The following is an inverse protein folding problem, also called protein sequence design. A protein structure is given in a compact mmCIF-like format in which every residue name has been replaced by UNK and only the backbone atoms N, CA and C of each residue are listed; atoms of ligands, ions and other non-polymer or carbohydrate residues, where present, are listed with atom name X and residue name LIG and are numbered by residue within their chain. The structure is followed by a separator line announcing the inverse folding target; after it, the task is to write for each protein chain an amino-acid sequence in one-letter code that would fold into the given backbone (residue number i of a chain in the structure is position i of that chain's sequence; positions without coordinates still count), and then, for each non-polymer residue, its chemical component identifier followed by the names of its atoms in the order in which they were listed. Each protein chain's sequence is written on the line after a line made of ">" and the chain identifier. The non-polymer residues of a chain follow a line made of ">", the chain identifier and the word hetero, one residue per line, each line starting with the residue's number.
data_IF_115822773694
#
_entry.id   IF_115822773694
#
_cell.length_a   1.000
_cell.length_b   1.000
_cell.length_c   1.000
_cell.angle_alpha   90.00
_cell.angle_beta   90.00
_cell.angle_gamma   90.00
#
_symmetry.space_group_name_H-M   'P 1'
#
loop_
_entity.id
_entity.type
_entity.pdbx_description
1 polymer ?
#
# COMPACT_ATOMS: atom_id res chain seq x y z
N UNK A 1 21.56 4.10 13.40
CA UNK A 1 21.84 4.99 12.61
C UNK A 1 23.55 4.72 12.05
N UNK A 2 24.05 3.60 12.32
CA UNK A 2 25.24 3.50 11.88
C UNK A 2 25.95 3.12 10.02
N UNK A 3 24.77 2.80 9.51
CA UNK A 3 24.99 2.52 7.91
C UNK A 3 24.84 3.72 7.22
N UNK A 4 24.60 4.82 7.45
CA UNK A 4 24.72 6.32 6.92
C UNK A 4 25.74 6.95 7.33
N UNK A 5 26.30 7.00 8.43
CA UNK A 5 27.58 7.72 8.95
C UNK A 5 28.61 7.73 7.85
N UNK A 6 29.04 7.13 6.68
CA UNK A 6 29.91 7.09 5.86
C UNK A 6 29.53 8.20 4.54
N UNK A 7 28.20 7.86 4.71
CA UNK A 7 27.87 8.56 3.24
C UNK A 7 27.48 10.42 4.08
N UNK A 8 26.79 10.35 5.25
CA UNK A 8 26.70 11.86 5.97
C UNK A 8 28.16 12.51 6.11
N UNK A 9 29.13 11.86 6.36
CA UNK A 9 30.41 12.58 7.07
C UNK A 9 31.05 12.89 5.34
N UNK A 10 30.32 13.25 4.56
CA UNK A 10 30.84 13.72 3.07
C UNK A 10 30.30 14.77 2.69
N UNK A 11 29.13 15.60 3.84
CA UNK A 11 28.64 16.86 3.60
C UNK A 11 29.41 17.75 5.01
N UNK A 12 28.59 19.02 4.69
CA UNK A 12 29.10 19.64 6.22
C UNK A 12 27.71 20.25 6.49
N UNK A 13 26.90 19.76 7.42
CA UNK A 13 25.73 20.33 8.18
C UNK A 13 25.89 20.32 9.33
N UNK A 14 24.53 20.67 10.22
CA UNK A 14 23.98 21.28 11.23
C UNK A 14 22.40 20.12 11.55
N UNK A 15 22.27 19.53 11.84
CA UNK A 15 20.68 18.83 12.23
C UNK A 15 19.61 19.94 12.88
N UNK A 16 18.84 20.73 12.79
CA UNK A 16 17.90 21.31 13.34
C UNK A 16 16.87 21.06 13.10
N UNK A 17 16.17 21.02 14.25
CA UNK A 17 14.75 20.73 14.05
C UNK A 17 13.94 21.36 13.47
N UNK A 18 12.45 21.24 12.23
CA UNK A 18 12.00 22.52 12.25
C UNK A 18 10.52 21.50 12.21
N UNK A 19 9.81 22.75 12.59
CA UNK A 19 8.43 22.35 13.21
C UNK A 19 7.05 22.28 11.73
N UNK A 20 6.01 21.45 11.88
CA UNK A 20 5.42 20.82 10.86
C UNK A 20 4.93 22.07 9.59
N UNK A 21 4.87 23.27 10.54
CA UNK A 21 4.20 24.31 10.19
C UNK A 21 4.95 25.17 9.33
N UNK A 22 6.27 25.11 9.12
CA UNK A 22 7.75 25.51 8.71
C UNK A 22 8.02 24.32 7.80
N UNK A 23 7.23 23.44 7.51
CA UNK A 23 7.75 22.44 6.91
C UNK A 23 7.24 22.16 5.50
N UNK A 24 6.64 22.88 5.20
CA UNK A 24 4.76 22.51 4.57
C UNK A 24 5.41 22.08 3.16
N UNK A 25 6.77 22.38 2.47
CA UNK A 25 7.45 22.02 1.24
C UNK A 25 7.70 20.81 1.67
N UNK A 26 8.59 20.07 2.73
CA UNK A 26 9.20 18.90 2.28
C UNK A 26 7.60 17.98 2.30
N UNK A 27 6.86 18.52 3.79
CA UNK A 27 5.50 17.63 3.20
C UNK A 27 4.84 17.10 2.63
N UNK A 28 4.50 18.22 1.53
CA UNK A 28 3.92 18.68 0.48
C UNK A 28 4.53 17.41 -0.82
N UNK A 29 5.85 17.71 -0.54
CA UNK A 29 6.70 16.69 -1.54
C UNK A 29 6.73 15.03 -1.16
N UNK A 30 6.69 15.06 0.28
CA UNK A 30 6.58 13.84 0.93
C UNK A 30 5.54 13.10 0.86
N UNK A 31 4.01 13.89 0.40
CA UNK A 31 2.78 13.11 0.64
C UNK A 31 2.77 12.46 -0.64
N UNK A 32 2.14 11.28 -0.84
CA UNK A 32 2.71 10.46 -2.06
C UNK A 32 0.73 10.09 -2.18
N UNK A 33 0.48 11.14 -3.00
CA UNK A 33 -0.94 11.24 -3.95
C UNK A 33 -1.37 9.88 -4.61
N UNK A 34 -0.09 9.31 -5.39
CA UNK A 34 -0.33 8.23 -5.78
C UNK A 34 -1.09 7.11 -5.40
N UNK A 35 -0.94 7.02 -3.90
CA UNK A 35 -1.72 5.88 -3.39
C UNK A 35 -2.98 5.59 -3.54
N UNK A 36 -3.08 7.10 -2.51
CA UNK A 36 -4.79 7.22 -2.74
C UNK A 36 -5.72 6.85 -4.27
N UNK A 37 -4.89 7.37 -5.20
CA UNK A 37 -5.19 7.29 -6.68
C UNK A 37 -5.52 5.83 -7.10
N UNK A 38 -4.21 5.22 -6.40
CA UNK A 38 -4.07 3.26 -6.76
C UNK A 38 -5.37 2.67 -6.49
N UNK A 39 -5.59 3.24 -4.55
CA UNK A 39 -7.10 2.90 -3.98
C UNK A 39 -7.99 2.90 -5.02
N UNK A 40 -8.48 4.37 -5.83
CA UNK A 40 -9.30 4.35 -6.74
C UNK A 40 -9.46 3.38 -7.85
N UNK A 41 -8.74 3.29 -8.68
CA UNK A 41 -8.17 2.59 -9.72
C UNK A 41 -8.79 1.26 -9.53
N UNK A 42 -8.40 0.37 -8.39
CA UNK A 42 -8.92 -0.94 -7.83
C UNK A 42 -10.46 -0.95 -7.48
N UNK A 43 -11.47 0.38 -7.03
CA UNK A 43 -12.45 0.36 -6.57
C UNK A 43 -12.97 0.53 -8.25
N UNK A 44 -12.61 0.94 -9.57
CA UNK A 44 -13.27 0.78 -10.23
C UNK A 44 -13.01 -0.74 -11.44
N UNK A 45 -11.93 -1.59 -10.83
CA UNK A 45 -11.49 -2.69 -11.35
C UNK A 45 -12.63 -3.71 -10.28
N UNK A 46 -12.75 -4.88 -11.29
CA UNK A 46 -13.72 -5.50 -10.88
C UNK A 46 -12.82 -6.99 -9.76
N UNK A 47 -12.02 -6.64 -10.00
CA UNK A 47 -10.97 -7.17 -8.84
C UNK A 47 -11.48 -7.50 -7.46
N UNK A 48 -12.26 -6.07 -6.31
CA UNK A 48 -12.78 -6.41 -5.42
C UNK A 48 -14.33 -7.51 -5.81
N UNK A 49 -15.05 -7.17 -6.96
CA UNK A 49 -16.11 -8.03 -7.26
C UNK A 49 -15.27 -10.27 -7.26
N UNK A 50 -14.27 -9.96 -7.88
CA UNK A 50 -13.87 -11.16 -7.83
C UNK A 50 -13.13 -11.72 -6.77
N UNK A 51 -13.17 -11.08 -5.50
CA UNK A 51 -12.30 -11.65 -4.36
C UNK A 51 -13.67 -11.95 -3.44
N UNK A 52 -14.70 -11.04 -3.26
CA UNK A 52 -15.91 -11.29 -3.16
C UNK A 52 -16.67 -12.57 -3.35
N UNK A 53 -16.77 -12.59 -5.07
CA UNK A 53 -17.19 -14.32 -5.44
C UNK A 53 -16.30 -15.45 -4.86
N UNK A 54 -14.96 -15.11 -4.81
CA UNK A 54 -14.00 -16.17 -4.68
C UNK A 54 -14.56 -16.84 -2.89
N UNK A 55 -15.28 -15.80 -2.07
CA UNK A 55 -15.15 -16.20 -0.74
C UNK A 55 -16.71 -16.48 -1.08
N UNK A 56 -17.74 -16.32 -1.71
CA UNK A 56 -19.09 -16.65 -1.98
C UNK A 56 -19.25 -17.88 -0.97
N UNK A 57 -18.58 -18.96 -0.87
CA UNK A 57 -18.99 -20.26 -0.14
C UNK A 57 -18.82 -20.07 1.23
N UNK A 58 -17.96 -18.90 1.40
CA UNK A 58 -17.59 -18.59 2.75
C UNK A 58 -18.08 -17.67 4.02
N UNK A 59 -18.97 -17.25 3.45
CA UNK A 59 -20.33 -16.14 3.86
C UNK A 59 -20.10 -15.83 5.17
N UNK A 60 -19.70 -17.03 6.38
CA UNK A 60 -20.21 -16.60 7.41
C UNK A 60 -18.90 -16.20 8.19
N UNK A 61 -17.98 -15.94 7.52
CA UNK A 61 -16.87 -15.06 8.25
C UNK A 61 -16.22 -13.44 7.47
N UNK A 62 -17.36 -13.18 6.50
CA UNK A 62 -16.98 -12.55 5.47
C UNK A 62 -18.04 -11.14 5.70
N UNK A 63 -17.60 -9.95 5.74
CA UNK A 63 -18.07 -8.97 5.71
C UNK A 63 -18.24 -8.33 4.48
N UNK A 64 -19.81 -7.99 4.17
CA UNK A 64 -20.14 -7.84 2.65
C UNK A 64 -18.93 -8.56 1.38
N UNK A 65 -19.13 -10.01 2.04
CA UNK A 65 -18.56 -10.97 0.86
C UNK A 65 -16.84 -10.48 0.68
N UNK A 66 -16.06 -9.77 2.19
CA UNK A 66 -15.11 -9.80 2.06
C UNK A 66 -14.39 -10.02 3.35
N UNK A 67 -13.22 -10.83 3.49
CA UNK A 67 -12.46 -11.36 4.80
C UNK A 67 -11.64 -10.14 4.73
N UNK A 68 -11.26 -9.91 5.99
CA UNK A 68 -10.60 -8.84 6.95
C UNK A 68 -9.84 -9.57 7.58
N UNK A 69 -8.30 -8.85 7.32
CA UNK A 69 -7.45 -9.65 8.65
C UNK A 69 -6.53 -8.34 9.47
N UNK A 70 -6.56 -8.31 10.20
CA UNK A 70 -6.10 -7.08 11.63
C UNK A 70 -5.20 -7.92 12.50
N UNK A 71 -3.85 -7.67 12.33
CA UNK A 71 -2.81 -7.66 13.47
C UNK A 71 -2.61 -7.86 14.80
N UNK A 72 -3.50 -6.49 15.17
CA UNK A 72 -3.18 -5.77 16.24
C UNK A 72 -4.54 -4.87 15.84
N UNK A 73 -5.04 -4.37 17.13
CA UNK A 73 -6.05 -3.44 17.49
C UNK A 73 -5.85 -2.29 16.70
N UNK A 74 -4.95 -1.58 16.40
CA UNK A 74 -4.22 -0.48 15.82
C UNK A 74 -3.89 -0.22 14.25
N UNK A 75 -4.05 -1.38 13.56
CA UNK A 75 -3.51 -1.53 12.29
C UNK A 75 -4.94 -1.55 11.49
N UNK A 76 -4.83 -1.16 10.58
CA UNK A 76 -5.79 -0.42 9.65
C UNK A 76 -5.82 -2.36 8.67
N UNK A 77 -7.48 -2.71 9.01
CA UNK A 77 -7.76 -3.77 8.64
C UNK A 77 -7.38 -3.82 6.86
N UNK A 78 -6.95 -4.68 6.36
CA UNK A 78 -6.78 -5.28 5.12
C UNK A 78 -7.53 -6.78 4.99
N UNK A 79 -7.98 -6.64 3.54
CA UNK A 79 -8.14 -7.84 2.71
C UNK A 79 -7.55 -9.31 2.49
N UNK A 80 -8.22 -9.38 3.01
CA UNK A 80 -7.32 -11.01 3.11
C UNK A 80 -7.58 -11.65 1.55
N UNK A 81 -6.57 -12.00 0.60
CA UNK A 81 -6.62 -12.70 -0.48
C UNK A 81 -6.85 -14.23 -1.11
N UNK A 82 -7.88 -14.61 -1.59
CA UNK A 82 -7.58 -16.30 -1.19
C UNK A 82 -6.73 -16.53 -1.68
N UNK A 83 -6.58 -17.80 -1.72
CA UNK A 83 -5.03 -18.45 -1.92
C UNK A 83 -5.55 -18.92 -3.19
N UNK A 84 -5.85 -18.38 -4.30
CA UNK A 84 -5.92 -18.13 -5.63
C UNK A 84 -5.14 -17.41 -6.55
N UNK A 85 -4.08 -18.20 -7.33
CA UNK A 85 -3.04 -17.32 -7.83
C UNK A 85 -3.37 -16.41 -8.75
N UNK A 86 -4.59 -16.59 -9.47
CA UNK A 86 -4.90 -15.57 -10.82
C UNK A 86 -5.51 -14.55 -10.12
N UNK A 87 -6.49 -14.35 -8.84
CA UNK A 87 -6.45 -13.68 -8.27
C UNK A 87 -5.36 -12.72 -7.53
N UNK A 88 -3.90 -13.50 -7.04
CA UNK A 88 -2.84 -12.47 -6.36
C UNK A 88 -2.29 -12.12 -7.33
N UNK A 89 -1.87 -12.73 -8.59
CA UNK A 89 -1.29 -12.01 -9.92
C UNK A 89 -2.16 -10.51 -10.32
N UNK A 90 -3.32 -10.80 -10.36
CA UNK A 90 -4.16 -9.37 -10.31
C UNK A 90 -3.88 -8.73 -9.57
N UNK A 91 -4.01 -8.80 -7.81
CA UNK A 91 -3.70 -7.83 -6.89
C UNK A 91 -2.54 -6.76 -7.53
N UNK A 92 -1.54 -7.89 -7.86
CA UNK A 92 0.09 -7.45 -8.24
C UNK A 92 0.17 -6.84 -9.96
N UNK A 93 -0.54 -7.35 -10.42
CA UNK A 93 -0.99 -6.31 -11.50
C UNK A 93 -1.59 -4.78 -11.63
N UNK A 94 -2.31 -5.20 -10.95
CA UNK A 94 -2.98 -3.57 -10.60
C UNK A 94 -2.42 -2.77 -10.00
N UNK A 95 -1.50 -2.70 -9.01
CA UNK A 95 -0.44 -2.14 -8.05
C UNK A 95 0.99 -2.13 -9.30
N UNK A 96 0.73 -2.77 -10.14
CA UNK A 96 2.74 -2.17 -10.93
C UNK A 96 2.43 -2.15 -12.12
N UNK A 97 1.37 -3.06 -13.04
CA UNK A 97 1.44 -2.75 -14.20
C UNK A 97 -0.15 -1.72 -15.22
N UNK A 98 -0.55 -1.38 -14.26
CA UNK A 98 -1.55 -0.37 -14.76
C UNK A 98 -1.02 0.99 -15.03
N UNK A 99 -1.43 1.34 -16.01
CA UNK A 99 -0.94 2.83 -16.21
C UNK A 99 -0.57 3.45 -14.59
N UNK A 100 -1.71 3.48 -13.96
CA UNK A 100 -1.76 4.60 -12.85
C UNK A 100 -0.90 4.48 -12.02
N UNK A 101 -0.14 3.03 -12.29
CA UNK A 101 0.56 2.77 -10.91
C UNK A 101 1.68 3.17 -11.11
N UNK A 102 2.41 3.47 -11.81
CA UNK A 102 3.85 4.07 -12.11
C UNK A 102 5.02 3.63 -12.41
N UNK A 103 4.76 1.67 -12.54
CA UNK A 103 5.75 0.82 -12.50
C UNK A 103 6.95 0.99 -11.55
N UNK A 104 6.29 0.67 -10.29
CA UNK A 104 7.32 0.61 -9.32
C UNK A 104 8.02 -0.20 -8.98
N UNK A 105 9.49 0.06 -8.47
CA UNK A 105 10.26 -0.86 -7.97
C UNK A 105 9.84 -2.01 -6.87
N UNK A 106 10.27 -3.06 -6.96
CA UNK A 106 9.23 -4.11 -5.80
C UNK A 106 9.13 -4.02 -4.06
N UNK A 107 9.78 -3.25 -3.55
CA UNK A 107 9.73 -2.93 -2.36
C UNK A 107 8.02 -1.82 -2.37
N UNK A 108 8.31 -0.74 -2.76
CA UNK A 108 7.33 0.02 -3.31
C UNK A 108 5.99 -0.84 -3.46
N UNK A 109 6.19 -1.65 -4.59
CA UNK A 109 5.20 -2.71 -4.99
C UNK A 109 4.45 -3.53 -3.86
N UNK A 110 5.19 -3.61 -3.45
CA UNK A 110 4.80 -5.10 -2.08
C UNK A 110 4.47 -4.04 -1.01
N UNK A 111 5.01 -2.50 -0.33
CA UNK A 111 4.75 -1.48 0.50
C UNK A 111 3.10 -1.27 0.26
N UNK A 112 3.04 -1.07 -1.21
CA UNK A 112 1.68 -0.62 -1.74
C UNK A 112 0.59 -1.81 -1.75
N UNK A 113 0.85 -3.30 -2.15
CA UNK A 113 0.02 -3.67 -1.79
C UNK A 113 -0.81 -4.18 -0.74
N UNK A 114 0.58 -4.23 0.62
CA UNK A 114 0.28 -4.87 1.65
C UNK A 114 -0.12 -3.50 2.67
N UNK A 115 -0.49 -2.51 2.42
CA UNK A 115 -1.44 -1.91 2.98
C UNK A 115 -3.31 -2.07 2.61
N UNK A 116 -3.58 -2.88 1.57
CA UNK A 116 -4.80 -2.69 1.72
C UNK A 116 -5.03 -4.61 1.46
N UNK A 117 -4.12 -5.27 0.66
CA UNK A 117 -4.41 -6.71 0.98
C UNK A 117 -3.59 -7.47 2.42
N UNK A 118 -3.17 -8.56 2.58
CA UNK A 118 -3.07 -9.82 3.44
C UNK A 118 -2.70 -10.53 2.55
#
# INVERSE_FOLDING_TARGET
>A
MARWLSFFAKYNFTVEYKPGKQNVLADALSRRPDYELAHLAYLESPLYELIREAYADDDDLAVEGLLYYQVDGGDEPRIDVPNDEDLRHRVLYEAHDTPLSGHLGREKTYTSVARNFW
#
